data_IF_935800315415
#
_entry.id   IF_935800315415
#
_cell.length_a   1.000
_cell.length_b   1.000
_cell.length_c   1.000
_cell.angle_alpha   90.00
_cell.angle_beta   90.00
_cell.angle_gamma   90.00
#
_symmetry.space_group_name_H-M   'P 1'
#
loop_
_entity.id
_entity.type
_entity.pdbx_description
1 polymer ?
#
# COMPACT_ATOMS: atom_id res chain seq x y z
N UNK A 1 13.12 30.53 1.36
CA UNK A 1 14.75 30.13 1.93
C UNK A 1 15.80 29.45 0.67
N UNK A 2 15.05 28.50 -0.13
CA UNK A 2 16.46 28.44 -1.29
C UNK A 2 16.44 29.23 -2.28
N UNK A 3 16.09 30.40 -2.68
CA UNK A 3 16.33 31.60 -3.99
C UNK A 3 17.32 32.24 -3.07
N UNK A 4 17.69 32.61 -1.84
CA UNK A 4 17.78 32.92 -0.98
C UNK A 4 19.61 32.41 -1.36
N UNK A 5 20.14 30.93 -1.16
CA UNK A 5 20.82 30.41 -0.65
C UNK A 5 21.34 28.98 -1.50
N UNK A 6 21.30 29.81 -3.37
CA UNK A 6 21.32 28.58 -4.27
C UNK A 6 22.77 28.20 -4.19
N UNK A 7 24.19 28.89 -3.84
CA UNK A 7 24.73 28.05 -3.97
C UNK A 7 25.25 26.75 -3.30
N UNK A 8 24.40 26.57 -2.36
CA UNK A 8 23.91 25.77 -1.21
C UNK A 8 22.90 24.29 -1.64
N UNK A 9 22.62 24.90 -2.77
CA UNK A 9 21.85 23.90 -3.52
C UNK A 9 22.23 22.43 -3.79
N UNK A 10 21.77 21.04 -4.11
CA UNK A 10 21.93 20.24 -4.04
C UNK A 10 21.19 19.77 -5.30
N UNK A 11 21.34 20.42 -6.62
CA UNK A 11 20.21 20.56 -7.97
C UNK A 11 19.96 19.15 -8.58
N UNK A 12 20.92 17.98 -8.19
CA UNK A 12 20.34 16.63 -8.42
C UNK A 12 18.97 16.94 -7.24
N UNK A 13 19.16 16.12 -6.39
CA UNK A 13 18.51 15.92 -5.45
C UNK A 13 16.97 16.99 -5.35
N UNK A 14 17.50 18.09 -5.86
CA UNK A 14 16.31 19.23 -5.99
C UNK A 14 15.80 18.99 -7.29
N UNK A 15 15.90 18.12 -8.10
CA UNK A 15 15.44 17.80 -9.28
C UNK A 15 14.54 16.90 -9.36
N UNK A 16 14.53 15.60 -7.96
CA UNK A 16 13.66 14.94 -7.64
C UNK A 16 12.28 15.57 -7.24
N UNK A 17 12.48 16.58 -6.47
CA UNK A 17 11.60 16.95 -5.81
C UNK A 17 10.53 17.85 -6.91
N UNK A 18 8.73 17.35 -6.17
CA UNK A 18 7.52 17.50 -7.04
C UNK A 18 7.07 19.12 -6.61
N UNK A 19 7.74 19.54 -5.83
CA UNK A 19 7.59 20.98 -5.00
C UNK A 19 8.43 21.93 -5.23
N UNK A 20 9.35 21.60 -6.34
CA UNK A 20 10.43 22.29 -6.60
C UNK A 20 10.29 22.86 -8.09
N UNK A 21 9.12 22.87 -8.76
CA UNK A 21 9.20 23.04 -10.24
C UNK A 21 9.56 24.81 -10.90
N UNK A 22 9.05 25.49 -10.00
CA UNK A 22 9.25 26.44 -10.19
C UNK A 22 10.94 27.42 -9.64
N UNK A 23 11.60 27.06 -9.48
CA UNK A 23 13.00 27.16 -9.06
C UNK A 23 13.61 26.01 -10.06
N UNK A 24 13.25 24.75 -10.92
CA UNK A 24 13.77 23.98 -11.49
C UNK A 24 13.96 24.89 -12.91
N UNK A 25 12.26 25.13 -13.21
CA UNK A 25 11.92 26.28 -14.18
C UNK A 25 13.06 27.56 -14.58
N UNK A 26 13.12 28.02 -13.31
CA UNK A 26 14.28 28.86 -13.83
C UNK A 26 15.79 28.83 -13.93
N UNK A 27 16.28 27.52 -13.60
CA UNK A 27 17.55 27.30 -13.66
C UNK A 27 17.91 25.61 -13.97
N UNK A 28 17.36 25.75 -15.44
CA UNK A 28 17.18 24.54 -16.00
C UNK A 28 18.92 23.97 -16.25
N UNK A 29 19.71 24.97 -16.69
CA UNK A 29 21.43 24.83 -16.89
C UNK A 29 21.95 24.26 -15.48
N UNK A 30 21.49 24.06 -14.15
CA UNK A 30 21.87 23.63 -13.12
C UNK A 30 21.33 22.22 -12.83
N UNK A 31 19.82 21.66 -13.31
CA UNK A 31 19.27 20.80 -13.16
C UNK A 31 20.09 19.03 -13.25
N UNK A 32 20.15 18.10 -12.86
CA UNK A 32 19.84 16.86 -13.34
C UNK A 32 18.57 16.22 -14.08
N UNK A 33 18.73 16.25 -15.77
CA UNK A 33 17.74 16.16 -16.60
C UNK A 33 17.27 14.32 -16.33
N UNK A 34 17.96 14.02 -16.02
CA UNK A 34 17.98 11.80 -15.52
C UNK A 34 17.42 11.97 -14.77
N UNK A 35 17.27 13.06 -13.08
CA UNK A 35 16.53 12.81 -12.13
C UNK A 35 15.29 13.54 -12.39
N UNK A 36 14.87 14.37 -13.40
CA UNK A 36 14.03 15.25 -13.47
C UNK A 36 12.80 13.89 -13.75
N UNK A 37 13.60 12.88 -15.09
CA UNK A 37 12.80 12.13 -15.63
C UNK A 37 11.98 11.38 -14.49
N UNK A 38 12.20 11.15 -13.37
CA UNK A 38 11.57 10.34 -12.10
C UNK A 38 10.32 12.06 -11.84
N UNK A 39 10.79 12.98 -12.07
CA UNK A 39 9.53 13.75 -11.05
C UNK A 39 8.42 14.26 -11.73
N UNK A 40 7.55 13.41 -10.96
CA UNK A 40 6.42 13.12 -11.44
C UNK A 40 5.36 14.37 -12.12
N UNK A 41 5.46 15.80 -11.40
CA UNK A 41 4.78 16.96 -11.72
C UNK A 41 5.73 17.72 -12.80
N UNK A 42 7.04 17.35 -13.25
CA UNK A 42 8.07 18.33 -14.27
C UNK A 42 7.55 17.11 -15.90
N UNK A 43 6.25 16.48 -15.90
CA UNK A 43 6.10 16.13 -17.18
C UNK A 43 5.84 17.61 -18.51
N UNK A 44 5.27 18.67 -18.22
CA UNK A 44 5.55 19.51 -18.98
C UNK A 44 6.79 20.20 -19.90
N UNK A 45 8.23 20.24 -18.74
CA UNK A 45 9.22 20.33 -18.52
C UNK A 45 9.88 19.47 -19.59
N UNK A 46 9.65 18.27 -18.97
CA UNK A 46 10.11 16.86 -19.55
C UNK A 46 9.80 16.82 -21.49
N UNK A 47 8.39 17.19 -21.81
CA UNK A 47 7.94 17.13 -22.94
C UNK A 47 8.77 17.83 -23.88
N UNK A 48 9.18 19.52 -23.50
CA UNK A 48 9.78 20.28 -24.32
C UNK A 48 11.42 20.02 -24.08
N UNK A 49 11.95 18.84 -24.15
CA UNK A 49 13.22 18.66 -23.49
C UNK A 49 13.41 17.14 -23.68
N UNK A 50 12.50 16.46 -25.20
CA UNK A 50 12.82 15.22 -24.45
C UNK A 50 14.04 14.28 -25.31
N UNK A 51 15.29 14.96 -25.94
CA UNK A 51 16.49 14.96 -26.08
C UNK A 51 17.46 14.74 -24.74
N UNK A 52 16.90 15.02 -23.08
CA UNK A 52 18.27 15.58 -22.29
C UNK A 52 17.54 14.31 -21.15
N UNK A 53 16.40 14.08 -21.38
CA UNK A 53 16.25 12.83 -20.47
C UNK A 53 16.55 11.48 -20.64
N UNK A 54 16.15 10.92 -19.46
CA UNK A 54 16.90 9.65 -19.48
C UNK A 54 15.17 8.39 -19.36
N UNK A 55 15.05 8.01 -20.79
CA UNK A 55 13.90 7.46 -20.97
C UNK A 55 13.96 5.90 -20.18
N UNK A 56 14.75 5.34 -19.49
CA UNK A 56 15.03 4.18 -18.77
C UNK A 56 14.42 4.92 -17.08
N UNK A 57 14.41 6.02 -16.63
CA UNK A 57 14.10 6.10 -15.53
C UNK A 57 12.47 6.65 -15.71
N UNK A 58 12.43 7.41 -16.81
CA UNK A 58 11.09 7.97 -17.52
C UNK A 58 9.99 6.85 -17.76
N UNK A 59 10.56 5.58 -18.00
CA UNK A 59 9.67 4.47 -17.97
C UNK A 59 9.06 3.96 -16.30
N UNK A 60 9.33 4.07 -15.45
CA UNK A 60 9.39 3.93 -14.26
C UNK A 60 8.08 5.09 -13.53
N UNK A 61 7.99 6.66 -14.17
CA UNK A 61 7.04 7.93 -14.22
C UNK A 61 5.83 7.28 -14.06
N UNK A 62 5.08 7.41 -13.11
CA UNK A 62 3.70 7.06 -13.40
C UNK A 62 3.01 8.42 -14.23
N UNK A 63 3.22 8.87 -14.28
CA UNK A 63 2.77 10.04 -14.78
C UNK A 63 3.12 10.60 -16.32
N UNK A 64 4.26 9.25 -16.77
CA UNK A 64 4.86 9.60 -18.11
C UNK A 64 4.22 8.94 -19.06
N UNK A 65 3.10 8.49 -18.81
CA UNK A 65 2.29 6.90 -20.11
C UNK A 65 2.36 7.74 -21.44
N UNK A 66 1.54 8.92 -21.15
CA UNK A 66 1.40 9.32 -22.68
C UNK A 66 2.88 10.55 -23.42
N UNK A 67 3.50 10.83 -22.84
CA UNK A 67 4.80 10.76 -23.75
C UNK A 67 5.73 9.29 -24.07
N UNK A 68 5.29 7.97 -23.29
CA UNK A 68 5.80 7.34 -23.46
C UNK A 68 5.38 6.97 -24.52
N UNK A 69 3.64 6.53 -25.27
CA UNK A 69 2.87 6.59 -25.88
C UNK A 69 2.98 7.01 -27.49
N UNK A 70 3.82 8.38 -26.87
CA UNK A 70 4.17 9.41 -28.52
C UNK A 70 5.26 8.67 -28.86
N UNK A 71 6.43 8.37 -27.80
CA UNK A 71 7.32 7.72 -28.24
C UNK A 71 7.93 6.24 -28.01
N UNK A 72 7.13 5.61 -28.30
CA UNK A 72 6.86 4.27 -28.19
C UNK A 72 8.17 3.47 -28.69
N UNK A 73 8.99 3.88 -29.33
CA UNK A 73 10.21 3.51 -30.35
C UNK A 73 11.62 3.15 -28.35
N UNK A 74 11.57 4.52 -27.54
CA UNK A 74 12.23 4.71 -26.57
C UNK A 74 11.71 4.07 -25.74
N UNK A 75 10.79 3.21 -25.37
CA UNK A 75 10.08 2.15 -24.20
C UNK A 75 11.55 1.03 -23.99
N UNK A 76 11.61 1.18 -22.78
CA UNK A 76 12.58 -0.12 -21.97
C UNK A 76 11.07 -0.63 -21.66
N UNK A 77 10.64 -1.60 -22.22
CA UNK A 77 9.60 -2.25 -21.78
C UNK A 77 10.23 -3.15 -20.76
N UNK A 78 10.90 -3.45 -20.10
CA UNK A 78 11.39 -4.23 -18.57
C UNK A 78 10.88 -3.34 -17.57
N UNK A 79 11.31 -2.04 -18.16
CA UNK A 79 10.96 -1.11 -16.88
C UNK A 79 9.65 -0.92 -16.46
N UNK A 80 9.24 -0.40 -17.69
CA UNK A 80 7.63 -0.20 -18.06
C UNK A 80 6.77 -1.10 -17.49
N UNK A 81 7.18 -2.61 -17.18
CA UNK A 81 6.37 -3.66 -16.56
C UNK A 81 6.33 -3.47 -14.95
N UNK A 82 7.04 -2.54 -14.62
CA UNK A 82 7.40 -2.23 -13.00
C UNK A 82 6.11 -0.98 -13.08
N UNK A 83 5.82 -0.47 -13.68
CA UNK A 83 4.83 1.08 -13.67
C UNK A 83 3.75 0.51 -13.50
N UNK A 84 3.24 1.15 -12.81
CA UNK A 84 1.68 0.82 -12.18
C UNK A 84 1.07 0.99 -13.16
N UNK A 85 0.84 2.63 -13.88
CA UNK A 85 -0.03 3.40 -14.86
C UNK A 85 0.26 2.57 -16.21
N UNK A 86 1.39 1.42 -16.63
CA UNK A 86 1.34 1.12 -17.49
C UNK A 86 0.60 -0.18 -17.78
N UNK A 87 -0.32 -0.36 -16.94
CA UNK A 87 -1.47 -2.21 -17.46
C UNK A 87 -2.11 -1.72 -18.90
N UNK A 88 -2.34 -0.89 -19.63
CA UNK A 88 -3.06 -0.29 -20.68
C UNK A 88 -2.34 -0.57 -21.62
N UNK A 89 -0.89 -0.29 -21.79
CA UNK A 89 0.49 -0.45 -22.48
C UNK A 89 0.61 -1.82 -22.51
N UNK A 90 0.88 -2.08 -21.74
CA UNK A 90 1.20 -3.38 -21.42
C UNK A 90 0.29 -4.70 -21.69
N UNK A 91 -1.27 -4.21 -21.69
CA UNK A 91 -2.36 -5.23 -22.16
C UNK A 91 -2.18 -4.74 -23.71
N UNK A 92 -1.49 -3.94 -24.65
CA UNK A 92 -1.44 -4.37 -25.95
C UNK A 92 -0.30 -4.24 -26.25
N UNK A 93 0.84 -4.54 -25.81
CA UNK A 93 1.74 -5.17 -26.01
C UNK A 93 2.87 -6.48 -25.22
N UNK A 94 1.74 -7.49 -24.88
CA UNK A 94 1.92 -8.50 -24.38
C UNK A 94 2.92 -9.29 -25.06
N UNK A 95 3.82 -9.19 -26.03
CA UNK A 95 5.12 -9.89 -26.46
C UNK A 95 6.09 -9.06 -25.79
N UNK A 96 6.17 -8.04 -25.41
CA UNK A 96 7.33 -7.02 -25.09
C UNK A 96 7.26 -6.91 -23.12
N UNK A 97 6.61 -7.74 -22.48
CA UNK A 97 6.39 -8.00 -21.17
C UNK A 97 7.40 -8.40 -20.72
N UNK A 98 8.02 -7.80 -19.66
CA UNK A 98 9.39 -8.44 -18.69
C UNK A 98 8.08 -9.35 -17.60
N UNK A 99 7.75 -10.38 -17.98
CA UNK A 99 6.86 -11.30 -16.60
C UNK A 99 6.82 -10.99 -15.49
N UNK A 100 8.45 -11.46 -15.53
CA UNK A 100 9.08 -11.87 -14.47
C UNK A 100 9.02 -10.14 -13.37
N UNK A 101 9.11 -9.27 -13.93
CA UNK A 101 9.18 -7.93 -13.27
C UNK A 101 7.45 -7.11 -13.31
N UNK A 102 6.67 -7.85 -14.05
CA UNK A 102 4.92 -7.85 -14.40
C UNK A 102 4.94 -7.90 -12.81
N UNK A 103 5.23 -9.61 -12.48
CA UNK A 103 4.81 -10.31 -11.29
C UNK A 103 4.48 -9.49 -9.84
N UNK A 104 5.94 -8.37 -9.60
CA UNK A 104 5.72 -7.16 -8.53
C UNK A 104 4.94 -6.48 -8.54
N UNK A 105 4.15 -6.17 -9.88
CA UNK A 105 3.33 -4.81 -10.38
C UNK A 105 1.98 -4.91 -9.88
N UNK A 106 1.33 -4.46 -9.02
CA UNK A 106 0.07 -4.71 -7.85
C UNK A 106 -1.48 -4.48 -8.54
N UNK A 107 -1.07 -3.91 -10.26
CA UNK A 107 -2.33 -3.11 -10.89
C UNK A 107 -2.09 -4.39 -11.81
N UNK A 108 -0.84 -6.01 -11.84
CA UNK A 108 -1.06 -6.54 -13.07
C UNK A 108 -1.79 -7.66 -13.14
N UNK A 109 -2.82 -7.72 -11.77
CA UNK A 109 -3.15 -9.27 -11.43
C UNK A 109 -4.13 -9.39 -12.78
N UNK A 110 -4.99 -8.81 -13.25
CA UNK A 110 -5.78 -9.62 -14.40
C UNK A 110 -4.76 -9.97 -15.48
N UNK A 111 -3.58 -9.66 -15.99
CA UNK A 111 -2.61 -9.83 -16.75
C UNK A 111 -1.76 -11.67 -16.30
N UNK A 112 -1.67 -11.42 -15.04
CA UNK A 112 -1.22 -12.55 -14.71
C UNK A 112 -2.18 -13.66 -14.51
N UNK A 113 -3.44 -13.68 -14.18
CA UNK A 113 -4.06 -14.53 -13.73
C UNK A 113 -5.10 -14.97 -15.41
N UNK A 114 -4.69 -14.23 -16.25
CA UNK A 114 -4.91 -14.46 -17.80
C UNK A 114 -3.64 -15.34 -18.23
N UNK A 115 -2.53 -15.17 -17.65
CA UNK A 115 -1.21 -16.04 -18.05
C UNK A 115 -0.44 -16.61 -17.11
N UNK A 116 -1.15 -17.43 -16.27
CA UNK A 116 -0.62 -18.14 -14.83
C UNK A 116 0.99 -18.95 -15.08
N UNK A 117 0.74 -19.52 -16.27
CA UNK A 117 2.11 -20.15 -16.85
C UNK A 117 3.40 -18.85 -17.29
N UNK A 118 3.46 -17.76 -17.27
CA UNK A 118 4.07 -16.90 -17.28
C UNK A 118 4.77 -16.30 -15.66
N UNK A 119 3.61 -16.62 -14.71
CA UNK A 119 4.07 -15.68 -13.52
C UNK A 119 5.34 -15.99 -13.23
N UNK A 120 6.21 -14.93 -11.96
CA UNK A 120 6.99 -15.41 -11.42
C UNK A 120 6.56 -15.79 -10.05
N UNK A 121 6.47 -16.92 -9.87
CA UNK A 121 5.52 -17.14 -8.25
C UNK A 121 6.68 -16.35 -6.98
N UNK A 122 8.16 -16.36 -7.24
CA UNK A 122 8.74 -15.87 -5.87
C UNK A 122 8.61 -14.24 -6.19
N UNK A 123 8.55 -13.44 -7.16
CA UNK A 123 8.55 -12.16 -7.55
C UNK A 123 7.03 -11.89 -7.05
N UNK A 124 5.53 -12.77 -7.38
CA UNK A 124 4.83 -12.50 -6.97
C UNK A 124 4.50 -12.81 -5.34
N UNK A 125 5.01 -13.33 -4.34
CA UNK A 125 5.27 -13.48 -2.88
C UNK A 125 5.49 -12.04 -2.35
N UNK A 126 6.11 -11.14 -3.10
CA UNK A 126 6.50 -9.49 -2.25
C UNK A 126 5.27 -8.67 -2.81
N UNK A 127 4.24 -9.32 -3.46
CA UNK A 127 3.20 -8.17 -4.66
C UNK A 127 2.18 -8.42 -3.42
N UNK A 128 1.89 -6.74 -3.14
CA UNK A 128 1.07 -6.34 -1.92
C UNK A 128 -0.50 -6.71 -2.31
N UNK A 129 -0.28 -6.77 -3.62
CA UNK A 129 -2.45 -7.00 -3.98
C UNK A 129 -2.92 -8.36 -3.25
N UNK A 130 -4.24 -7.79 -2.76
CA UNK A 130 -4.62 -9.24 -2.18
C UNK A 130 -5.22 -10.14 -3.06
N UNK A 131 -5.34 -9.82 -4.20
CA UNK A 131 -5.37 -11.54 -5.17
C UNK A 131 -4.12 -12.29 -5.34
N UNK A 132 -3.27 -11.63 -4.78
CA UNK A 132 -1.76 -12.16 -5.33
C UNK A 132 -1.59 -13.17 -3.94
N UNK A 133 -2.18 -12.87 -2.80
CA UNK A 133 -2.12 -13.50 -1.95
C UNK A 133 -3.11 -14.76 -2.12
N UNK A 134 -4.36 -14.71 -2.50
CA UNK A 134 -5.09 -15.50 -2.44
C UNK A 134 -4.40 -16.32 -3.85
N UNK A 135 -4.54 -16.02 -4.80
CA UNK A 135 -3.38 -17.06 -5.67
C UNK A 135 -2.28 -17.30 -4.92
N UNK A 136 -1.86 -17.17 -4.30
CA UNK A 136 -0.35 -18.19 -3.30
C UNK A 136 -1.17 -18.44 -2.36
N UNK A 137 -2.12 -18.41 -1.90
CA UNK A 137 -3.22 -19.03 -0.93
C UNK A 137 -3.79 -20.87 -1.62
N UNK A 138 -4.07 -20.86 -2.97
CA UNK A 138 -4.28 -21.61 -4.04
C UNK A 138 -3.17 -22.26 -4.72
N UNK A 139 -1.92 -22.02 -4.70
CA UNK A 139 -0.46 -22.51 -5.13
C UNK A 139 0.39 -22.39 -3.42
N UNK A 140 0.39 -23.22 -2.40
CA UNK A 140 1.06 -23.18 -1.32
C UNK A 140 2.42 -23.59 -1.69
N UNK A 141 2.58 -24.36 -2.47
CA UNK A 141 3.80 -25.32 -3.42
C UNK A 141 4.75 -23.96 -3.96
N UNK A 142 4.29 -23.38 -3.97
CA UNK A 142 4.84 -22.00 -4.70
C UNK A 142 5.32 -20.78 -4.22
N UNK A 143 5.41 -20.74 -3.13
CA UNK A 143 5.37 -19.87 -1.75
C UNK A 143 6.79 -20.00 -1.80
N UNK A 144 7.32 -18.26 -2.52
CA UNK A 144 8.94 -17.93 -1.51
C UNK A 144 8.68 -17.74 -0.10
N UNK A 145 9.16 -18.38 1.19
CA UNK A 145 8.93 -18.19 2.13
C UNK A 145 10.01 -16.56 2.85
N UNK A 146 11.24 -16.07 2.23
CA UNK A 146 12.04 -15.39 1.98
C UNK A 146 11.36 -13.92 1.35
N UNK A 147 10.67 -14.21 0.24
CA UNK A 147 9.78 -12.79 -0.22
C UNK A 147 8.55 -12.66 0.60
N UNK A 148 7.59 -13.39 0.76
CA UNK A 148 6.42 -13.27 1.36
C UNK A 148 6.52 -12.96 2.69
N UNK A 149 7.84 -13.01 3.39
CA UNK A 149 7.86 -12.17 4.70
C UNK A 149 8.18 -10.73 4.41
N UNK A 150 8.46 -10.24 2.93
CA UNK A 150 8.42 -8.61 2.41
C UNK A 150 7.08 -8.07 2.19
N UNK A 151 6.33 -8.58 2.19
CA UNK A 151 5.12 -8.29 1.58
C UNK A 151 4.35 -7.90 2.80
N UNK A 152 3.72 -6.69 2.31
CA UNK A 152 3.21 -5.95 3.69
C UNK A 152 1.65 -6.11 3.52
N UNK A 153 1.43 -6.86 2.30
CA UNK A 153 -0.05 -7.07 2.56
C UNK A 153 -0.99 -8.51 3.37
N UNK A 154 0.29 -8.91 3.80
CA UNK A 154 -0.16 -10.18 4.35
C UNK A 154 -0.01 -9.92 6.07
N UNK A 155 0.09 -8.29 6.06
CA UNK A 155 0.14 -8.01 8.07
C UNK A 155 -1.00 -7.27 7.35
N UNK A 156 -1.63 -6.60 6.75
CA UNK A 156 -2.89 -6.07 6.37
C UNK A 156 -4.06 -7.02 7.56
N UNK A 157 -4.05 -5.89 8.84
CA UNK A 157 -5.10 -6.84 9.72
C UNK A 157 -6.42 -7.14 8.90
N UNK A 158 -6.86 -8.33 9.00
CA UNK A 158 -8.44 -8.67 8.60
C UNK A 158 -9.26 -8.25 9.68
N UNK A 159 -9.80 -7.07 9.49
CA UNK A 159 -10.70 -6.40 10.23
C UNK A 159 -12.18 -7.66 10.65
N UNK A 160 -12.12 -8.33 9.59
CA UNK A 160 -13.64 -9.22 10.22
C UNK A 160 -13.23 -10.22 11.04
N UNK A 161 -12.25 -10.73 11.03
CA UNK A 161 -11.62 -11.62 11.05
C UNK A 161 -11.31 -11.66 12.47
N UNK A 162 -10.94 -10.57 13.17
CA UNK A 162 -10.62 -9.52 14.30
C UNK A 162 -12.06 -9.18 15.11
N UNK A 163 -13.00 -8.12 14.01
CA UNK A 163 -14.18 -8.16 14.56
C UNK A 163 -14.98 -9.76 15.30
N UNK A 164 -15.00 -10.40 14.39
CA UNK A 164 -15.88 -11.74 14.75
C UNK A 164 -14.81 -12.10 15.92
N UNK A 165 -13.97 -12.20 16.49
CA UNK A 165 -13.03 -12.90 16.90
C UNK A 165 -13.54 -11.59 18.25
N UNK A 166 -13.05 -10.38 18.52
CA UNK A 166 -13.39 -9.17 19.40
C UNK A 166 -15.10 -10.12 19.86
N UNK A 167 -15.61 -10.04 19.05
CA UNK A 167 -17.14 -10.08 19.49
C UNK A 167 -17.26 -11.11 20.16
N UNK A 168 -17.21 -12.59 19.68
CA UNK A 168 -16.77 -13.69 20.54
C UNK A 168 -16.04 -13.18 22.06
N UNK A 169 -15.24 -12.77 22.08
CA UNK A 169 -14.41 -12.46 23.07
C UNK A 169 -14.84 -11.29 23.88
N UNK A 170 -15.93 -10.52 23.65
CA UNK A 170 -16.86 -9.61 24.41
C UNK A 170 -17.91 -10.10 24.95
N UNK A 171 -18.45 -11.20 24.26
CA UNK A 171 -19.62 -11.88 24.52
C UNK A 171 -18.78 -13.14 25.89
N UNK A 172 -18.16 -14.16 25.78
CA UNK A 172 -17.30 -14.22 26.52
C UNK A 172 -16.55 -13.50 28.42
N UNK A 173 -16.50 -12.37 27.92
CA UNK A 173 -15.75 -11.25 28.81
C UNK A 173 -16.90 -10.71 29.26
N UNK A 174 -18.35 -10.39 28.88
CA UNK A 174 -19.61 -10.25 29.22
C UNK A 174 -20.11 -11.09 30.36
N UNK A 175 -20.02 -11.95 29.89
CA UNK A 175 -20.66 -13.48 30.65
C UNK A 175 -19.78 -13.95 32.05
N UNK A 176 -18.21 -13.39 31.85
CA UNK A 176 -17.61 -14.00 32.84
C UNK A 176 -17.68 -12.78 33.65
N UNK A 177 -17.40 -11.25 33.35
CA UNK A 177 -17.97 -10.11 34.37
C UNK A 177 -18.97 -9.98 34.76
N UNK A 178 -20.06 -10.74 34.18
CA UNK A 178 -21.28 -10.22 34.62
C UNK A 178 -21.89 -11.32 35.42
N UNK A 179 -20.73 -12.46 35.32
CA UNK A 179 -21.69 -13.69 36.11
C UNK A 179 -22.42 -13.59 37.62
N UNK A 180 -23.37 -14.05 38.05
CA UNK A 180 -24.14 -13.52 38.73
C UNK A 180 -23.59 -14.16 40.38
N UNK A 181 -22.52 -15.45 40.54
CA UNK A 181 -21.59 -15.17 41.55
C UNK A 181 -20.84 -14.10 41.74
N UNK A 182 -20.28 -13.76 40.76
CA UNK A 182 -19.02 -12.71 40.41
C UNK A 182 -19.28 -11.78 41.29
N UNK A 183 -20.84 -11.11 40.52
CA UNK A 183 -21.56 -9.53 41.13
C UNK A 183 -21.74 -9.81 42.71
N UNK A 184 -22.35 -10.70 42.97
CA UNK A 184 -22.57 -11.16 44.11
C UNK A 184 -21.46 -11.00 45.01
N UNK A 185 -20.11 -11.57 44.67
CA UNK A 185 -19.32 -11.61 45.52
C UNK A 185 -18.44 -10.22 45.44
N UNK A 186 -18.74 -8.87 44.46
CA UNK A 186 -18.36 -7.69 44.76
C UNK A 186 -18.87 -7.06 45.41
N UNK A 187 -20.75 -7.20 45.33
CA UNK A 187 -21.41 -6.77 46.02
C UNK A 187 -21.19 -6.78 47.51
N UNK A 188 -21.39 -8.37 48.13
CA UNK A 188 -20.63 -8.17 49.47
C UNK A 188 -19.19 -7.96 50.12
N UNK A 189 -18.08 -7.57 48.70
CA UNK A 189 -16.63 -7.60 49.57
C UNK A 189 -16.62 -5.41 49.13
N UNK A 190 -17.80 -5.17 48.25
CA UNK A 190 -17.46 -3.72 48.58
C UNK A 190 -18.44 -3.00 49.19
N UNK A 191 -19.77 -3.71 49.46
CA UNK A 191 -21.23 -3.19 50.00
C UNK A 191 -21.49 -3.67 51.62
N UNK A 192 -20.79 -4.18 52.34
CA UNK A 192 -20.91 -5.20 53.62
C UNK A 192 -21.09 -4.35 54.74
N UNK A 193 -21.01 -3.06 54.58
CA UNK A 193 -21.57 -2.46 55.83
C UNK A 193 -22.43 -1.28 55.23
N UNK A 194 -23.90 -1.14 55.27
CA UNK A 194 -24.33 -0.23 55.79
C UNK A 194 -25.55 0.05 54.47
N UNK A 195 -25.69 -0.07 53.84
CA UNK A 195 -26.78 0.17 52.38
C UNK A 195 -28.00 -1.12 52.84
N UNK A 196 -29.01 -0.34 52.54
CA UNK A 196 -30.07 -0.94 52.22
C UNK A 196 -30.63 -1.53 51.10
N UNK A 197 -29.40 -1.25 50.12
CA UNK A 197 -29.59 -1.49 48.73
C UNK A 197 -29.33 -3.38 48.50
N UNK A 198 -30.88 -3.88 47.81
CA UNK A 198 -30.87 -4.99 47.39
C UNK A 198 -30.51 -5.47 46.09
N UNK A 199 -29.35 -6.73 46.46
CA UNK A 199 -28.84 -7.18 45.16
C UNK A 199 -29.65 -6.89 43.29
N UNK A 200 -30.87 -6.68 44.02
CA UNK A 200 -31.81 -6.72 42.87
C UNK A 200 -31.95 -5.59 41.90
N UNK A 201 -31.76 -4.46 43.16
CA UNK A 201 -31.65 -3.40 42.39
C UNK A 201 -30.39 -2.78 42.20
N UNK A 202 -29.16 -3.48 42.27
CA UNK A 202 -27.64 -3.33 42.12
C UNK A 202 -28.02 -3.89 40.77
N UNK A 203 -28.25 -5.17 40.15
CA UNK A 203 -28.43 -5.61 39.36
C UNK A 203 -29.13 -4.97 37.73
N UNK A 204 -30.72 -3.95 38.57
CA UNK A 204 -31.36 -3.26 37.38
C UNK A 204 -30.44 -1.81 36.99
N UNK A 205 -29.75 -1.18 38.05
CA UNK A 205 -29.54 -0.09 38.35
C UNK A 205 -28.37 -0.82 36.98
N UNK A 206 -27.18 -1.47 37.00
CA UNK A 206 -26.36 -1.49 36.37
C UNK A 206 -26.21 -2.52 35.28
N UNK A 207 -27.32 -3.47 35.35
CA UNK A 207 -27.74 -4.46 34.25
C UNK A 207 -28.20 -3.69 32.94
N UNK A 208 -28.79 -2.65 32.94
CA UNK A 208 -29.47 -2.05 32.31
C UNK A 208 -29.02 -0.93 31.27
N UNK A 209 -27.74 -0.93 31.55
CA UNK A 209 -26.48 -0.01 31.10
C UNK A 209 -25.87 -0.82 29.87
N UNK A 210 -26.31 -1.95 29.50
CA UNK A 210 -25.01 -2.62 28.66
C UNK A 210 -26.22 -3.28 27.22
N UNK A 211 -27.30 -2.55 26.95
CA UNK A 211 -28.18 -2.94 26.15
C UNK A 211 -27.58 -2.11 24.94
N UNK A 212 -26.60 -2.37 24.06
CA UNK A 212 -26.48 -1.52 22.66
C UNK A 212 -26.44 -2.53 21.71
#
# INVERSE_FOLDING_TARGET
LLKKYQDNINWEFLSLNPDALDLIKENQDKISWRLLSANENAMELIEQHLDWIDWDILCFNESAIDILKKNFRKINWKRLSANKNAIELLRQNQDKIDWKILSTNENAMDLLEKNPHKINWDLLCANPNPRALELLRQNQQKICWQNICKNTGIFKLDYDFFKKRMDIFREEMMAYIFHPKRLSNLYYKYYNDDSDMDISDFMLEYGQSCSF
#
